data_IF_346058516174
#
_entry.id   IF_346058516174
#
_cell.length_a   1.000
_cell.length_b   1.000
_cell.length_c   1.000
_cell.angle_alpha   90.00
_cell.angle_beta   90.00
_cell.angle_gamma   90.00
#
_symmetry.space_group_name_H-M   'P 1'
#
loop_
_entity.id
_entity.type
_entity.pdbx_description
1 polymer ?
#
# COMPACT_ATOMS: atom_id res chain seq x y z
N UNK A 1 0.57 -4.30 50.80
CA UNK A 1 -0.75 -4.40 49.96
C UNK A 1 0.04 -3.41 48.83
N UNK A 2 0.33 -2.37 48.64
CA UNK A 2 0.64 -1.64 47.82
C UNK A 2 1.86 -1.95 46.90
N UNK A 3 2.76 -2.81 47.32
CA UNK A 3 3.60 -3.68 46.16
C UNK A 3 3.06 -4.48 45.15
N UNK A 4 2.23 -5.15 45.57
CA UNK A 4 1.18 -6.15 44.65
C UNK A 4 0.86 -5.46 43.32
N UNK A 5 -0.06 -4.57 43.94
CA UNK A 5 -0.91 -3.46 43.21
C UNK A 5 0.05 -2.83 42.22
N UNK A 6 0.95 -2.19 42.88
CA UNK A 6 2.14 -1.55 41.56
C UNK A 6 2.49 -2.43 40.37
N UNK A 7 2.95 -3.52 41.08
CA UNK A 7 3.82 -5.01 39.72
C UNK A 7 2.45 -5.22 38.80
N UNK A 8 1.09 -5.07 39.39
CA UNK A 8 0.27 -5.39 37.87
C UNK A 8 0.07 -4.00 37.45
N UNK A 9 -0.05 -2.79 38.01
CA UNK A 9 0.34 -1.81 36.72
C UNK A 9 1.31 -1.57 36.07
N UNK A 10 2.44 -2.20 36.65
CA UNK A 10 3.97 -2.43 35.51
C UNK A 10 3.85 -2.98 35.09
N UNK A 11 2.93 -4.21 34.97
CA UNK A 11 2.94 -5.10 33.76
C UNK A 11 1.98 -4.79 32.82
N UNK A 12 1.00 -4.28 33.26
CA UNK A 12 -0.51 -3.82 32.39
C UNK A 12 0.46 -2.42 31.32
N UNK A 13 1.05 -2.04 31.92
CA UNK A 13 1.41 -0.71 31.61
C UNK A 13 2.51 -1.12 30.45
N UNK A 14 3.83 -1.86 30.68
CA UNK A 14 4.42 -2.58 29.68
C UNK A 14 4.06 -3.65 28.52
N UNK A 15 2.40 -4.25 28.99
CA UNK A 15 2.06 -5.06 28.08
C UNK A 15 1.51 -4.21 27.11
N UNK A 16 1.14 -2.66 27.45
CA UNK A 16 0.21 -2.22 26.47
C UNK A 16 1.29 -1.11 25.62
N UNK A 17 2.91 -1.05 25.74
CA UNK A 17 3.86 -0.69 25.23
C UNK A 17 4.12 -1.11 24.29
N UNK A 18 3.38 -0.99 23.01
CA UNK A 18 3.90 -1.26 21.61
C UNK A 18 5.08 -0.95 21.92
N UNK A 19 6.39 -1.86 22.24
CA UNK A 19 7.48 -1.69 21.53
C UNK A 19 7.91 -0.78 20.58
N UNK A 20 8.68 0.77 20.84
CA UNK A 20 8.83 1.19 19.54
C UNK A 20 10.12 0.20 18.72
N UNK A 21 9.66 0.50 17.53
CA UNK A 21 10.28 -0.64 16.63
C UNK A 21 11.80 -0.03 16.29
N UNK A 22 12.37 0.70 17.19
CA UNK A 22 13.66 0.95 16.92
C UNK A 22 14.12 0.36 18.13
N UNK A 23 13.98 -0.30 18.90
CA UNK A 23 15.01 -0.94 20.07
C UNK A 23 15.59 -2.26 19.63
N UNK A 24 15.19 -2.72 17.96
CA UNK A 24 15.87 -4.18 17.96
C UNK A 24 16.33 -3.93 16.34
N UNK A 25 17.12 -2.76 15.85
CA UNK A 25 17.30 -2.57 14.51
C UNK A 25 18.05 -3.99 13.73
N UNK A 26 18.49 -4.94 14.43
CA UNK A 26 19.38 -6.03 14.07
C UNK A 26 18.38 -7.06 13.43
N UNK A 27 16.75 -7.50 13.65
CA UNK A 27 15.82 -7.71 13.53
C UNK A 27 15.25 -7.38 12.04
N UNK A 28 15.68 -6.18 11.63
CA UNK A 28 14.98 -5.73 10.63
C UNK A 28 16.12 -6.25 9.06
N UNK A 29 15.32 -7.23 8.24
CA UNK A 29 15.40 -7.20 7.46
C UNK A 29 14.93 -6.21 7.02
N UNK A 30 16.34 -5.05 5.99
CA UNK A 30 15.54 -4.23 5.23
C UNK A 30 13.69 -3.72 5.28
N UNK A 31 13.47 -2.82 5.90
CA UNK A 31 12.21 -2.19 5.96
C UNK A 31 12.61 -1.37 4.91
N UNK A 32 12.30 -1.85 3.85
CA UNK A 32 11.89 -0.89 2.47
C UNK A 32 10.89 0.09 3.05
N UNK A 33 10.78 1.76 2.61
CA UNK A 33 9.91 2.15 2.89
C UNK A 33 9.41 2.31 1.50
N UNK A 34 7.91 2.05 2.14
CA UNK A 34 7.07 1.16 0.65
C UNK A 34 6.76 2.75 0.04
N UNK A 35 6.67 4.26 0.98
CA UNK A 35 7.32 5.21 -0.77
C UNK A 35 7.45 4.98 -1.30
N UNK A 36 9.94 5.13 -1.12
CA UNK A 36 10.50 4.92 -2.20
C UNK A 36 10.01 3.87 -3.20
N UNK A 37 9.57 2.51 -3.04
CA UNK A 37 9.22 2.19 -3.96
C UNK A 37 7.94 2.54 -4.67
N UNK A 38 7.04 3.49 -4.20
CA UNK A 38 6.02 3.97 -4.82
C UNK A 38 6.54 5.06 -5.96
N UNK A 39 7.44 6.06 -5.06
CA UNK A 39 8.09 7.08 -6.24
C UNK A 39 8.93 6.66 -7.47
N UNK A 40 8.10 6.44 -8.09
CA UNK A 40 8.27 5.59 -9.77
C UNK A 40 7.61 6.24 -10.88
N UNK A 41 8.05 6.42 -11.66
CA UNK A 41 7.10 7.09 -12.66
C UNK A 41 6.72 6.20 -13.96
N UNK A 42 7.44 4.80 -13.44
CA UNK A 42 6.95 3.81 -14.60
C UNK A 42 5.22 2.49 -13.77
N UNK A 43 4.64 2.30 -14.63
CA UNK A 43 3.90 1.33 -14.18
C UNK A 43 4.09 0.24 -13.21
N UNK A 44 3.66 0.32 -11.85
CA UNK A 44 3.60 -0.78 -10.83
C UNK A 44 2.56 -2.25 -11.25
N UNK A 45 3.05 -2.85 -11.91
CA UNK A 45 2.30 -4.29 -12.33
C UNK A 45 1.99 -5.39 -10.69
N UNK A 46 0.95 -5.64 -10.83
CA UNK A 46 0.52 -6.99 -10.08
C UNK A 46 0.66 -8.13 -10.56
N UNK A 47 1.53 -8.52 -10.72
CA UNK A 47 2.12 -9.74 -11.47
C UNK A 47 1.09 -11.23 -10.91
N UNK A 48 1.69 -11.30 -9.43
CA UNK A 48 0.78 -12.41 -8.93
C UNK A 48 0.14 -11.77 -7.56
N UNK A 49 -1.32 -12.85 -7.58
CA UNK A 49 -2.05 -12.13 -6.04
C UNK A 49 -2.49 -13.82 -5.58
N UNK A 50 -2.77 -13.33 -4.10
CA UNK A 50 -3.40 -14.74 -3.42
C UNK A 50 -4.99 -14.11 -3.85
N UNK A 51 -5.35 -13.09 -3.73
CA UNK A 51 -6.87 -12.88 -4.09
C UNK A 51 -7.29 -13.78 -5.44
N UNK A 52 -8.51 -14.18 -4.96
CA UNK A 52 -9.37 -15.39 -6.19
C UNK A 52 -10.07 -14.33 -7.02
N UNK A 53 -9.88 -13.20 -7.00
CA UNK A 53 -11.06 -12.43 -7.93
C UNK A 53 -10.68 -12.63 -9.33
N UNK A 54 -11.75 -12.52 -10.52
CA UNK A 54 -10.97 -12.21 -12.13
C UNK A 54 -10.69 -11.01 -12.47
N UNK A 55 -9.75 -10.21 -11.47
CA UNK A 55 -9.39 -9.21 -11.63
C UNK A 55 -7.74 -9.74 -12.83
N UNK A 56 -7.30 -8.76 -14.03
CA UNK A 56 -6.11 -9.23 -14.64
C UNK A 56 -5.53 -8.19 -14.95
N UNK A 57 -4.39 -7.81 -15.47
CA UNK A 57 -3.45 -6.57 -15.74
C UNK A 57 -3.91 -5.51 -14.55
N UNK A 58 -3.62 -6.15 -13.72
CA UNK A 58 -3.47 -4.67 -13.00
C UNK A 58 -2.35 -4.09 -12.67
N UNK A 59 -2.52 -2.75 -12.69
CA UNK A 59 -1.15 -1.71 -12.59
C UNK A 59 -1.58 -0.42 -12.02
N UNK A 60 -0.83 0.09 -11.38
CA UNK A 60 -0.86 1.55 -10.30
C UNK A 60 0.30 2.77 -11.05
N UNK A 61 -0.55 3.53 -11.25
CA UNK A 61 0.38 4.87 -11.94
C UNK A 61 0.32 5.98 -10.72
N UNK A 62 2.15 6.39 -10.46
CA UNK A 62 1.67 7.60 -9.58
C UNK A 62 1.67 8.61 -10.43
N UNK A 63 0.49 9.22 -9.59
CA UNK A 63 0.88 10.91 -10.24
C UNK A 63 1.01 11.77 -9.46
N UNK A 64 1.32 11.94 -7.86
CA UNK A 64 2.28 12.61 -7.04
C UNK A 64 2.21 12.06 -5.70
N UNK A 65 3.23 12.57 -4.58
CA UNK A 65 3.26 12.06 -3.85
C UNK A 65 3.79 13.44 -3.03
N UNK A 66 2.92 13.66 -1.62
CA UNK A 66 3.23 14.40 -1.16
C UNK A 66 2.60 14.55 0.83
N UNK A 67 4.16 14.88 1.37
CA UNK A 67 4.14 14.50 2.84
C UNK A 67 3.71 12.87 2.76
N UNK A 68 2.71 12.83 3.23
CA UNK A 68 2.15 11.48 4.09
C UNK A 68 1.09 10.76 2.87
N UNK A 69 1.00 11.21 2.01
CA UNK A 69 -0.24 10.77 1.12
C UNK A 69 0.59 10.81 -0.32
N UNK A 70 -0.23 10.06 -1.27
CA UNK A 70 -0.02 9.58 -2.29
C UNK A 70 -0.82 9.46 -3.33
N UNK A 71 -1.59 10.44 -4.32
CA UNK A 71 -2.46 9.94 -5.46
C UNK A 71 -1.85 9.35 -6.57
N UNK A 72 -2.69 7.87 -7.16
CA UNK A 72 -2.29 7.10 -7.75
C UNK A 72 -3.33 6.58 -9.11
N UNK A 73 -3.11 6.40 -10.38
CA UNK A 73 -4.37 5.73 -11.07
C UNK A 73 -4.28 3.68 -10.87
N UNK A 74 -5.40 3.51 -10.50
CA UNK A 74 -5.04 1.91 -10.98
C UNK A 74 -6.31 1.36 -12.24
N UNK A 75 -5.55 0.88 -12.89
CA UNK A 75 -6.25 0.33 -14.06
C UNK A 75 -6.52 -1.23 -13.78
N UNK A 76 -7.64 -1.76 -14.24
CA UNK A 76 -7.26 -3.16 -14.22
C UNK A 76 -8.53 -3.59 -15.26
N UNK A 77 -8.41 -5.17 -15.66
CA UNK A 77 -9.46 -5.33 -16.60
C UNK A 77 -10.45 -6.46 -15.61
N UNK A 78 -11.42 -6.51 -15.36
CA UNK A 78 -12.60 -7.05 -15.13
C UNK A 78 -13.43 -7.60 -15.87
N UNK A 79 -13.31 -9.48 -16.54
CA UNK A 79 -13.82 -9.66 -17.37
C UNK A 79 -13.05 -9.07 -18.67
N UNK A 80 -13.93 -8.71 -19.61
CA UNK A 80 -13.96 -7.81 -20.84
C UNK A 80 -13.97 -6.53 -20.75
N UNK A 81 -14.21 -5.88 -19.11
CA UNK A 81 -14.10 -4.25 -19.03
C UNK A 81 -12.98 -3.97 -18.50
N UNK A 82 -12.67 -3.35 -19.20
CA UNK A 82 -11.15 -2.54 -18.73
C UNK A 82 -11.67 -1.35 -17.71
N UNK A 83 -11.11 -0.96 -16.35
CA UNK A 83 -11.74 -0.28 -15.05
C UNK A 83 -10.49 0.96 -14.85
N UNK A 84 -10.76 2.21 -14.81
CA UNK A 84 -9.64 3.00 -14.46
C UNK A 84 -10.24 3.62 -13.16
N UNK A 85 -9.93 3.67 -11.85
CA UNK A 85 -9.77 4.21 -10.77
C UNK A 85 -8.45 5.41 -10.00
N UNK A 86 -8.89 6.67 -10.15
CA UNK A 86 -8.46 7.13 -8.85
C UNK A 86 -8.12 6.98 -7.70
N UNK A 87 -7.20 7.35 -7.00
CA UNK A 87 -6.88 5.90 -5.50
C UNK A 87 -6.26 7.52 -4.91
N UNK A 88 -6.65 7.42 -3.73
CA UNK A 88 -5.59 8.07 -2.72
C UNK A 88 -5.27 7.07 -1.57
N UNK A 89 -3.47 7.17 -1.50
CA UNK A 89 -2.85 6.51 -0.61
C UNK A 89 -2.80 7.42 0.47
N UNK A 90 -2.69 6.69 2.00
CA UNK A 90 -1.90 7.33 3.05
C UNK A 90 -1.06 6.13 3.51
N UNK A 91 0.35 6.99 4.36
CA UNK A 91 2.08 5.91 4.75
C UNK A 91 1.43 5.74 5.95
N UNK A 92 1.77 4.87 6.76
CA UNK A 92 1.48 5.20 8.10
C UNK A 92 2.85 5.61 8.82
N UNK A 93 2.97 6.02 9.98
CA UNK A 93 3.61 7.04 10.48
C UNK A 93 4.60 6.30 11.42
N UNK A 94 4.50 5.07 11.64
CA UNK A 94 4.83 4.16 12.89
C UNK A 94 5.99 2.99 11.37
N UNK A 95 4.63 2.41 10.88
CA UNK A 95 5.00 1.08 10.38
C UNK A 95 5.71 1.30 8.22
N UNK A 96 6.80 1.63 8.06
CA UNK A 96 7.50 2.42 7.12
C UNK A 96 7.11 1.57 5.70
N UNK A 97 6.74 0.04 5.83
CA UNK A 97 6.27 -0.72 4.84
C UNK A 97 4.86 -0.62 4.46
N UNK A 98 4.12 0.10 5.18
CA UNK A 98 2.37 -0.18 4.78
C UNK A 98 1.80 1.40 4.64
N UNK A 99 1.02 1.12 3.63
CA UNK A 99 0.28 2.17 3.22
C UNK A 99 -1.45 1.64 2.97
N UNK A 100 -2.00 2.75 3.43
CA UNK A 100 -3.76 2.34 3.48
C UNK A 100 -4.45 3.27 2.06
N UNK A 101 -5.13 2.67 1.45
CA UNK A 101 -5.65 3.08 0.26
C UNK A 101 -7.57 3.65 0.25
N UNK A 102 -7.66 4.59 -0.28
CA UNK A 102 -8.82 5.58 -0.01
C UNK A 102 -9.39 5.39 -1.66
N UNK A 103 -10.89 5.09 -2.11
CA UNK A 103 -11.39 5.73 -3.32
C UNK A 103 -12.03 7.06 -3.07
N UNK A 104 -11.75 7.99 -3.74
CA UNK A 104 -12.35 8.84 -4.35
C UNK A 104 -13.54 8.36 -5.16
N UNK A 105 -14.86 8.64 -4.11
CA UNK A 105 -15.89 8.24 -4.94
C UNK A 105 -16.40 9.26 -6.23
N UNK A 106 -15.81 9.55 -7.26
CA UNK A 106 -16.04 10.60 -8.42
C UNK A 106 -17.17 9.74 -9.67
N UNK A 107 -18.86 9.88 -9.71
CA UNK A 107 -19.54 9.35 -10.54
C UNK A 107 -18.85 10.22 -11.79
N UNK A 108 -18.38 9.38 -13.03
CA UNK A 108 -17.99 9.82 -14.30
C UNK A 108 -17.18 8.85 -15.24
N UNK A 109 -18.24 8.04 -16.37
CA UNK A 109 -17.69 7.85 -17.48
C UNK A 109 -16.52 6.73 -17.03
N UNK A 110 -16.58 5.62 -17.11
CA UNK A 110 -15.68 4.83 -17.63
C UNK A 110 -15.02 4.57 -18.84
N UNK A 111 -14.39 5.29 -19.45
CA UNK A 111 -13.80 5.17 -20.63
C UNK A 111 -12.86 4.27 -20.58
N UNK A 112 -13.47 3.52 -21.89
CA UNK A 112 -13.08 2.42 -22.46
C UNK A 112 -12.29 2.00 -23.59
N UNK A 113 -10.49 2.13 -23.03
CA UNK A 113 -9.52 1.75 -24.30
C UNK A 113 -9.31 0.22 -23.93
N UNK A 114 -9.62 -0.49 -25.20
CA UNK A 114 -9.24 -1.65 -25.56
C UNK A 114 -7.73 -1.42 -25.97
N UNK A 115 -7.24 -2.60 -24.22
CA UNK A 115 -5.72 -2.88 -24.50
C UNK A 115 -5.03 -3.70 -25.90
N UNK A 116 -4.58 -3.24 -26.66
CA UNK A 116 -3.68 -3.96 -27.80
C UNK A 116 -2.61 -3.96 -27.16
N UNK A 117 -2.36 -5.43 -27.50
CA UNK A 117 -1.24 -6.59 -26.83
C UNK A 117 0.45 -5.35 -27.76
N UNK A 118 0.56 -4.50 -26.83
CA UNK A 118 2.37 -4.41 -26.81
C UNK A 118 3.32 -5.30 -25.94
N UNK A 119 3.39 -6.79 -26.55
CA UNK A 119 4.58 -7.55 -26.36
C UNK A 119 5.90 -7.04 -27.19
N UNK A 120 6.66 -6.12 -26.38
CA UNK A 120 7.81 -5.98 -27.47
C UNK A 120 9.17 -5.68 -26.47
N UNK A 121 9.79 -6.80 -25.91
CA UNK A 121 11.12 -6.78 -25.13
C UNK A 121 11.98 -6.31 -26.59
N UNK A 122 12.43 -5.35 -26.02
CA UNK A 122 14.40 -5.36 -26.46
C UNK A 122 15.47 -5.97 -25.93
N UNK A 123 15.94 -6.83 -25.88
CA UNK A 123 17.56 -7.06 -25.52
C UNK A 123 18.22 -7.34 -24.67
#
# INVERSE_FOLDING_TARGET
>A
MYQKVSTAIFVILVAHMELPERLFPALHVDSYRIRDFLNTKEDIWTYNTTKTNVIRCRYDLMRFIEGMFISFNRTMLNGRRRIGVELLGQFSRRRLGRMYVFREEWDGDVATTSCRSASRRPW
#
